data_IF_862176170737
#
_entry.id   IF_862176170737
#
_cell.length_a   1.000
_cell.length_b   1.000
_cell.length_c   1.000
_cell.angle_alpha   90.00
_cell.angle_beta   90.00
_cell.angle_gamma   90.00
#
_symmetry.space_group_name_H-M   'P 1'
#
loop_
_entity.id
_entity.type
_entity.pdbx_description
1 polymer ?
#
# COMPACT_ATOMS: atom_id res chain seq x y z
N UNK A 1 60.93 31.27 16.52
CA UNK A 1 60.28 30.71 15.53
C UNK A 1 59.73 29.16 15.90
N UNK A 2 58.79 29.09 16.80
CA UNK A 2 58.47 27.50 16.83
C UNK A 2 56.89 27.51 16.56
N UNK A 3 56.93 26.35 15.23
CA UNK A 3 56.22 25.95 14.50
C UNK A 3 55.36 24.72 16.03
N UNK A 4 54.44 25.02 16.29
CA UNK A 4 53.94 24.19 17.12
C UNK A 4 52.58 23.23 16.06
N UNK A 5 53.34 22.17 15.64
CA UNK A 5 52.82 20.87 15.29
C UNK A 5 51.49 20.15 15.91
N UNK A 6 50.89 20.48 16.46
CA UNK A 6 49.57 19.51 17.39
C UNK A 6 48.20 19.31 16.93
N UNK A 7 48.40 18.25 15.54
CA UNK A 7 47.18 17.75 14.80
C UNK A 7 46.62 16.62 15.65
N UNK A 8 45.83 16.72 16.56
CA UNK A 8 45.50 15.50 17.33
C UNK A 8 44.02 15.02 16.25
N UNK A 9 44.44 14.02 15.93
CA UNK A 9 43.45 12.93 15.35
C UNK A 9 42.83 12.34 16.09
N UNK A 10 41.43 12.80 16.42
CA UNK A 10 40.83 12.32 17.54
C UNK A 10 40.39 10.62 16.97
N UNK A 11 40.79 9.82 17.11
CA UNK A 11 40.29 8.33 16.61
C UNK A 11 38.92 8.36 17.08
N UNK A 12 37.88 8.16 16.33
CA UNK A 12 36.42 8.14 16.69
C UNK A 12 36.26 6.82 16.99
N UNK A 13 36.68 6.50 17.72
CA UNK A 13 36.19 4.71 18.44
C UNK A 13 34.88 4.90 17.85
N UNK A 14 34.07 3.89 17.64
CA UNK A 14 32.61 3.90 17.24
C UNK A 14 31.60 3.59 18.50
N UNK A 15 30.86 4.40 18.59
CA UNK A 15 30.06 4.02 20.21
C UNK A 15 29.24 2.78 19.96
N UNK A 16 29.40 1.80 21.00
CA UNK A 16 28.77 0.67 21.27
C UNK A 16 27.24 1.37 21.37
N UNK A 17 26.69 0.64 20.31
CA UNK A 17 24.93 1.06 20.57
C UNK A 17 24.57 -0.07 21.16
N UNK A 18 23.96 1.43 22.63
CA UNK A 18 23.51 1.23 23.39
C UNK A 18 21.77 1.02 23.62
N UNK A 19 21.22 0.15 24.18
CA UNK A 19 19.60 -0.30 24.58
C UNK A 19 18.95 1.14 24.04
N UNK A 20 19.89 2.55 24.74
CA UNK A 20 19.09 3.95 24.09
C UNK A 20 18.81 4.18 22.73
N UNK A 21 19.92 3.08 21.88
CA UNK A 21 19.80 3.73 20.04
C UNK A 21 18.55 2.93 19.63
N UNK A 22 17.62 2.45 19.71
CA UNK A 22 16.33 1.71 19.71
C UNK A 22 15.84 3.23 18.85
N UNK A 23 15.43 2.86 17.71
CA UNK A 23 14.62 4.18 16.41
C UNK A 23 13.35 3.40 17.03
N UNK A 24 12.77 4.11 18.37
CA UNK A 24 11.53 4.51 17.97
C UNK A 24 10.26 4.47 17.54
N UNK A 25 11.14 4.98 15.89
CA UNK A 25 9.73 5.04 14.67
C UNK A 25 9.69 3.82 13.75
N UNK A 26 10.89 2.54 14.75
CA UNK A 26 10.57 1.19 14.12
C UNK A 26 9.29 0.82 14.75
N UNK A 27 9.68 0.60 16.38
CA UNK A 27 9.13 -0.11 17.28
C UNK A 27 7.78 0.66 17.54
N UNK A 28 7.44 1.70 17.12
CA UNK A 28 6.01 2.55 17.24
C UNK A 28 4.81 1.75 16.71
N UNK A 29 4.97 1.27 15.69
CA UNK A 29 3.65 0.55 15.02
C UNK A 29 3.14 -0.77 15.11
N UNK A 30 4.47 -1.44 15.37
CA UNK A 30 4.36 -2.58 16.58
C UNK A 30 3.82 -2.19 17.79
N UNK A 31 4.00 -1.10 18.09
CA UNK A 31 3.45 -1.29 20.08
C UNK A 31 1.93 -1.05 19.83
N UNK A 32 1.96 0.03 18.82
CA UNK A 32 0.27 0.79 18.82
C UNK A 32 -0.83 -0.72 18.41
N UNK A 33 -0.21 -1.60 17.45
CA UNK A 33 -0.76 -3.00 16.93
C UNK A 33 -0.99 -3.71 18.08
N UNK A 34 -0.36 -3.75 19.02
CA UNK A 34 -0.33 -4.95 20.65
C UNK A 34 -1.32 -3.88 21.40
N UNK A 35 -1.23 -2.65 21.24
CA UNK A 35 -1.98 -2.39 22.44
C UNK A 35 -3.27 -1.65 21.56
N UNK A 36 -3.77 -2.13 20.34
CA UNK A 36 -5.33 -2.05 19.87
C UNK A 36 -5.10 -3.43 20.12
N UNK A 37 -5.21 -4.36 20.19
CA UNK A 37 -5.20 -6.43 20.32
C UNK A 37 -6.02 -6.41 22.01
N UNK A 38 -5.02 -5.24 22.40
CA UNK A 38 -5.40 -5.25 24.09
C UNK A 38 -6.79 -4.85 24.18
N UNK A 39 -7.08 -3.59 23.45
CA UNK A 39 -8.29 -2.71 23.91
C UNK A 39 -9.01 -3.08 23.18
N UNK A 40 -9.27 -4.03 22.14
CA UNK A 40 -9.92 -4.65 21.41
C UNK A 40 -10.75 -6.39 22.53
N UNK A 41 -9.51 -6.87 22.70
CA UNK A 41 -10.01 -7.75 23.76
C UNK A 41 -11.01 -7.15 24.87
N UNK A 42 -10.21 -6.24 25.52
CA UNK A 42 -10.99 -5.37 26.73
C UNK A 42 -12.66 -4.94 26.21
N UNK A 43 -13.13 -4.71 25.01
CA UNK A 43 -14.22 -3.92 24.20
C UNK A 43 -15.09 -5.23 24.05
N UNK A 44 -14.40 -6.34 23.63
CA UNK A 44 -15.56 -7.55 23.65
C UNK A 44 -14.32 -9.24 23.22
N UNK A 45 -15.07 -10.01 24.02
CA UNK A 45 -14.34 -11.01 24.20
C UNK A 45 -14.31 -11.70 23.29
N UNK A 46 -14.84 -11.63 21.94
CA UNK A 46 -15.19 -12.43 20.78
C UNK A 46 -13.89 -11.77 19.86
N UNK A 47 -13.60 -10.50 19.95
CA UNK A 47 -12.61 -10.15 19.06
C UNK A 47 -11.23 -10.42 18.97
N UNK A 48 -10.30 -11.42 20.24
CA UNK A 48 -9.30 -11.99 20.56
C UNK A 48 -9.81 -13.70 19.76
N UNK A 49 -11.18 -13.96 18.62
CA UNK A 49 -11.64 -14.76 18.45
C UNK A 49 -10.64 -14.99 17.40
N UNK A 50 -10.27 -16.43 16.57
CA UNK A 50 -9.10 -16.46 15.59
C UNK A 50 -10.01 -16.84 14.52
N UNK A 51 -11.04 -16.99 14.14
CA UNK A 51 -12.18 -16.57 13.42
C UNK A 51 -12.59 -14.66 12.98
N UNK A 52 -12.07 -13.91 14.07
CA UNK A 52 -12.30 -12.98 14.16
C UNK A 52 -11.13 -12.14 13.50
N UNK A 53 -9.60 -12.77 13.90
CA UNK A 53 -8.79 -12.19 13.35
C UNK A 53 -7.91 -12.56 11.98
N UNK A 54 -8.33 -13.61 11.22
CA UNK A 54 -8.54 -14.03 10.16
C UNK A 54 -9.20 -13.25 9.97
N UNK A 55 -10.32 -12.53 9.95
CA UNK A 55 -11.40 -11.90 9.35
C UNK A 55 -10.59 -10.71 8.96
N UNK A 56 -10.25 -9.92 9.79
CA UNK A 56 -9.51 -8.59 10.03
C UNK A 56 -8.12 -8.70 9.20
N UNK A 57 -7.96 -9.91 9.15
CA UNK A 57 -6.27 -10.16 8.30
C UNK A 57 -6.51 -10.31 7.06
N UNK A 58 -7.76 -11.20 6.51
CA UNK A 58 -8.12 -11.04 5.22
C UNK A 58 -8.70 -9.66 4.78
N UNK A 59 -9.48 -8.64 5.37
CA UNK A 59 -9.85 -7.89 4.97
C UNK A 59 -9.05 -6.48 4.77
N UNK A 60 -8.19 -6.55 4.95
CA UNK A 60 -6.57 -5.89 5.67
C UNK A 60 -5.94 -5.75 3.81
N UNK A 61 -6.42 -7.06 3.55
CA UNK A 61 -5.30 -7.30 2.44
C UNK A 61 -5.13 -6.54 1.21
N UNK A 62 -6.78 -5.92 0.36
CA UNK A 62 -6.30 -4.72 -0.10
C UNK A 62 -5.76 -3.44 -0.08
N UNK A 63 -5.83 -3.15 0.83
CA UNK A 63 -5.14 -2.00 1.56
C UNK A 63 -3.72 -2.23 2.12
N UNK A 64 -3.28 -3.29 2.30
CA UNK A 64 -1.80 -4.01 3.13
C UNK A 64 -0.99 -4.33 1.72
N UNK A 65 -1.64 -4.41 0.85
CA UNK A 65 -0.65 -4.56 -0.90
C UNK A 65 -0.38 -3.55 -1.70
N UNK A 66 -1.54 -2.70 -1.60
CA UNK A 66 -1.71 -1.19 -1.96
C UNK A 66 -0.67 -0.24 -1.09
N UNK A 67 -1.19 -0.18 0.02
CA UNK A 67 0.07 0.41 0.62
C UNK A 67 2.00 0.17 0.84
N UNK A 68 1.94 -1.64 0.05
CA UNK A 68 3.22 -1.79 -0.07
C UNK A 68 3.39 -1.44 -0.98
N UNK A 69 3.04 -1.07 -2.17
CA UNK A 69 3.22 -0.18 -3.31
C UNK A 69 3.58 1.08 -2.95
N UNK A 70 2.84 2.06 -2.28
CA UNK A 70 2.86 3.23 -2.17
C UNK A 70 3.83 3.24 -0.69
N UNK A 71 4.36 2.47 -0.24
CA UNK A 71 5.86 2.73 0.42
C UNK A 71 6.93 2.83 -0.40
N UNK A 72 6.85 2.41 -1.69
CA UNK A 72 8.18 2.82 -2.70
C UNK A 72 7.39 4.01 -3.40
N UNK A 73 6.57 4.60 -3.55
CA UNK A 73 6.31 6.03 -4.14
C UNK A 73 6.51 6.85 -3.13
N UNK A 74 6.53 6.83 -2.08
CA UNK A 74 6.48 7.82 -0.85
C UNK A 74 7.91 7.40 -0.25
N UNK A 75 8.23 6.43 -0.44
CA UNK A 75 10.06 6.33 -0.39
C UNK A 75 11.01 7.26 -1.39
N UNK A 76 10.98 7.35 -2.60
CA UNK A 76 11.08 7.89 -3.28
C UNK A 76 10.83 9.60 -3.73
N UNK A 77 10.35 9.80 -2.66
CA UNK A 77 9.70 11.70 -2.09
C UNK A 77 8.34 11.67 -3.11
N UNK A 78 7.78 11.03 -3.38
CA UNK A 78 6.54 11.04 -4.22
C UNK A 78 5.27 10.69 -3.98
N UNK A 79 3.57 11.03 -4.54
CA UNK A 79 2.46 10.53 -4.20
C UNK A 79 1.92 9.86 -5.01
N UNK A 80 0.94 9.18 -5.23
CA UNK A 80 -0.07 8.39 -5.69
C UNK A 80 -1.21 8.46 -5.52
N UNK A 81 -2.20 8.91 -5.66
CA UNK A 81 -3.47 9.76 -5.25
C UNK A 81 -4.47 8.57 -5.98
N UNK A 82 -4.33 8.40 -7.06
CA UNK A 82 -4.83 7.36 -8.64
C UNK A 82 -5.52 5.95 -7.59
N UNK A 83 -4.64 5.36 -6.91
CA UNK A 83 -4.31 4.35 -6.66
C UNK A 83 -6.12 3.58 -6.30
N UNK A 84 -6.71 4.01 -5.81
CA UNK A 84 -8.58 4.07 -5.50
C UNK A 84 -9.19 3.64 -6.62
N UNK A 85 -8.80 4.83 -7.47
CA UNK A 85 -9.71 4.93 -9.23
C UNK A 85 -9.11 3.77 -9.89
N UNK A 86 -7.84 3.48 -9.82
CA UNK A 86 -6.98 2.14 -10.77
C UNK A 86 -7.66 1.17 -10.44
N UNK A 87 -7.80 0.87 -8.71
CA UNK A 87 -8.62 -0.40 -8.66
C UNK A 87 -9.94 -0.36 -9.25
N UNK A 88 -10.87 0.46 -9.52
CA UNK A 88 -12.11 0.20 -9.71
C UNK A 88 -11.58 0.25 -11.42
N UNK A 89 -10.79 0.93 -11.74
CA UNK A 89 -10.50 1.08 -13.17
C UNK A 89 -10.15 -0.70 -13.78
N UNK A 90 -9.26 -0.74 -13.16
CA UNK A 90 -8.91 -2.14 -13.65
C UNK A 90 -9.48 -3.65 -13.13
N UNK A 91 -10.21 -3.35 -12.17
CA UNK A 91 -11.37 -4.57 -11.79
C UNK A 91 -12.22 -4.16 -13.13
N UNK A 92 -12.92 -3.09 -13.36
CA UNK A 92 -13.93 -2.84 -14.56
C UNK A 92 -13.37 -4.06 -15.83
N UNK A 93 -12.48 -3.66 -16.59
CA UNK A 93 -11.73 -4.14 -17.45
C UNK A 93 -11.53 -5.64 -17.33
N UNK A 94 -11.31 -6.40 -16.03
CA UNK A 94 -10.83 -7.41 -15.58
C UNK A 94 -12.51 -8.33 -15.97
N UNK A 95 -13.41 -7.65 -15.63
CA UNK A 95 -14.67 -8.50 -15.43
C UNK A 95 -15.06 -7.92 -16.32
N UNK A 96 -15.31 -7.19 -17.26
CA UNK A 96 -16.10 -7.24 -18.81
C UNK A 96 -15.06 -7.55 -19.54
N UNK A 97 -13.92 -7.95 -19.97
CA UNK A 97 -12.92 -9.09 -20.45
C UNK A 97 -13.62 -10.86 -20.17
N UNK A 98 -14.06 -10.92 -19.10
CA UNK A 98 -14.64 -12.27 -18.17
C UNK A 98 -15.84 -12.04 -18.90
N UNK A 99 -16.55 -11.31 -18.81
CA UNK A 99 -18.27 -11.13 -19.26
C UNK A 99 -18.16 -11.58 -21.19
N UNK A 100 -17.25 -11.19 -21.54
CA UNK A 100 -17.45 -10.82 -22.95
C UNK A 100 -16.81 -12.34 -23.62
N UNK A 101 -16.78 -13.59 -22.72
CA UNK A 101 -16.48 -14.70 -23.45
C UNK A 101 -15.76 -15.44 -25.02
N UNK A 102 -14.75 -14.20 -24.70
CA UNK A 102 -14.04 -14.33 -26.01
C UNK A 102 -12.65 -15.60 -25.92
N UNK A 103 -12.74 -16.42 -24.03
CA UNK A 103 -12.39 -17.72 -24.41
C UNK A 103 -12.92 -18.71 -23.91
N UNK A 104 -13.40 -19.61 -24.76
CA UNK A 104 -14.22 -20.75 -23.79
C UNK A 104 -13.69 -21.60 -23.23
N UNK A 105 -13.07 -21.74 -23.11
CA UNK A 105 -12.27 -22.53 -21.44
C UNK A 105 -12.27 -21.30 -20.54
N UNK A 106 -13.17 -21.93 -19.44
CA UNK A 106 -13.10 -20.96 -18.23
C UNK A 106 -12.14 -20.72 -17.15
N UNK A 107 -11.22 -21.99 -17.59
CA UNK A 107 -9.64 -21.53 -16.73
C UNK A 107 -8.88 -21.20 -17.29
N UNK A 108 -8.52 -21.01 -18.75
CA UNK A 108 -7.76 -20.20 -19.80
C UNK A 108 -8.40 -18.77 -19.68
N UNK A 109 -9.79 -18.48 -19.55
CA UNK A 109 -10.38 -17.10 -19.48
C UNK A 109 -9.62 -16.55 -18.18
N UNK A 110 -9.95 -17.23 -17.30
CA UNK A 110 -9.96 -16.68 -15.88
C UNK A 110 -7.72 -16.32 -15.51
N UNK A 111 -7.37 -17.44 -16.39
CA UNK A 111 -5.88 -16.74 -15.90
C UNK A 111 -5.72 -15.34 -16.94
N UNK A 112 -6.23 -15.63 -18.29
CA UNK A 112 -5.82 -14.45 -19.28
C UNK A 112 -6.41 -13.00 -18.73
N UNK A 113 -7.53 -13.02 -17.73
CA UNK A 113 -8.06 -11.93 -17.16
C UNK A 113 -7.24 -11.56 -16.29
N UNK A 114 -6.66 -12.51 -15.26
CA UNK A 114 -6.02 -12.16 -14.25
C UNK A 114 -4.29 -11.56 -14.66
N UNK A 115 -3.49 -12.30 -15.81
CA UNK A 115 -2.54 -11.40 -16.50
C UNK A 115 -2.83 -9.96 -16.95
N UNK A 116 -4.40 -9.77 -18.12
CA UNK A 116 -4.54 -8.58 -18.60
C UNK A 116 -5.10 -7.57 -16.91
N UNK A 117 -5.24 -8.17 -15.91
CA UNK A 117 -5.29 -7.29 -14.64
C UNK A 117 -3.86 -6.53 -14.33
N UNK A 118 -3.00 -7.46 -14.38
CA UNK A 118 -1.49 -7.41 -13.76
C UNK A 118 -0.37 -6.11 -14.85
N UNK A 119 -1.41 -6.66 -16.42
CA UNK A 119 -0.62 -5.40 -17.66
C UNK A 119 -1.04 -4.33 -17.14
N UNK A 120 -3.00 -4.15 -17.02
CA UNK A 120 -3.44 -3.01 -17.01
C UNK A 120 -3.20 -1.93 -15.72
N UNK A 121 -2.75 -2.72 -14.86
CA UNK A 121 -2.31 -1.94 -13.44
C UNK A 121 -0.79 -1.52 -13.75
N UNK A 122 0.05 -2.29 -14.03
CA UNK A 122 1.20 -2.07 -14.50
C UNK A 122 1.38 -0.61 -15.52
N UNK A 123 0.51 -0.65 -16.17
CA UNK A 123 0.35 0.53 -17.26
C UNK A 123 -0.32 1.78 -17.05
N UNK A 124 -1.08 1.64 -16.11
CA UNK A 124 -1.45 2.59 -15.29
C UNK A 124 -0.31 3.36 -14.69
N UNK A 125 0.34 2.40 -13.75
CA UNK A 125 1.67 2.96 -12.93
C UNK A 125 2.25 3.65 -14.03
N UNK A 126 2.93 2.58 -15.00
CA UNK A 126 3.64 3.15 -15.80
C UNK A 126 3.36 5.08 -16.31
N UNK A 127 2.37 4.53 -16.93
CA UNK A 127 1.40 6.08 -17.59
C UNK A 127 1.94 7.42 -16.34
N UNK A 128 1.32 6.97 -14.78
CA UNK A 128 2.01 7.42 -13.85
C UNK A 128 3.22 8.51 -13.26
N UNK A 129 4.01 7.43 -13.71
CA UNK A 129 4.92 7.45 -14.05
C UNK A 129 6.06 8.78 -14.77
N UNK A 130 5.65 8.16 -16.22
CA UNK A 130 5.80 8.48 -17.29
C UNK A 130 5.33 10.69 -17.32
N UNK A 131 4.32 10.32 -17.13
CA UNK A 131 3.63 12.06 -16.62
C UNK A 131 4.50 12.67 -15.93
N UNK A 132 4.52 12.11 -15.06
CA UNK A 132 5.50 12.50 -13.32
C UNK A 132 6.78 13.03 -13.89
N UNK A 133 7.44 11.58 -14.35
CA UNK A 133 9.28 12.34 -14.54
C UNK A 133 9.34 12.47 -16.10
N UNK A 134 8.65 12.03 -16.71
CA UNK A 134 8.85 12.60 -18.74
C UNK A 134 7.88 14.02 -18.98
N UNK A 135 7.10 13.90 -18.22
CA UNK A 135 5.99 15.04 -18.37
C UNK A 135 6.25 16.28 -17.45
N UNK A 136 7.23 16.01 -15.95
CA UNK A 136 8.07 17.24 -15.24
C UNK A 136 6.62 17.80 -14.72
N UNK A 137 5.24 17.02 -14.48
CA UNK A 137 4.34 17.11 -13.89
C UNK A 137 4.51 16.75 -12.25
N UNK A 138 4.25 17.74 -10.97
CA UNK A 138 4.26 17.24 -9.80
C UNK A 138 3.11 16.06 -9.60
N UNK A 139 3.77 15.02 -8.94
CA UNK A 139 3.05 13.60 -8.43
C UNK A 139 1.77 13.95 -8.31
N UNK A 140 1.50 15.02 -7.10
CA UNK A 140 0.34 14.99 -6.36
C UNK A 140 -0.24 15.39 -7.74
N UNK A 141 0.02 16.61 -8.82
CA UNK A 141 -1.26 17.01 -10.17
C UNK A 141 -1.47 16.03 -10.71
N UNK A 142 -0.16 15.37 -11.32
CA UNK A 142 -0.48 13.70 -12.10
C UNK A 142 -1.20 13.03 -11.67
N UNK A 143 -1.03 12.45 -10.68
CA UNK A 143 -1.87 11.63 -9.91
C UNK A 143 -3.23 12.08 -9.53
N UNK A 144 -3.99 13.09 -8.95
CA UNK A 144 -5.04 13.67 -9.30
C UNK A 144 -5.76 13.72 -10.66
N UNK A 145 -4.84 13.98 -11.56
CA UNK A 145 -5.65 14.06 -12.94
C UNK A 145 -6.03 12.60 -13.35
N UNK A 146 -5.07 11.52 -13.39
CA UNK A 146 -5.21 10.33 -13.17
C UNK A 146 -6.24 9.56 -12.73
N UNK A 147 -6.59 9.97 -11.33
CA UNK A 147 -7.27 9.76 -10.75
C UNK A 147 -9.06 9.92 -11.00
N UNK A 148 -8.90 11.11 -11.46
CA UNK A 148 -10.11 11.48 -12.24
C UNK A 148 -10.72 10.86 -13.42
N UNK A 149 -9.48 10.74 -14.37
CA UNK A 149 -9.44 9.71 -16.02
C UNK A 149 -9.64 8.22 -15.40
N UNK A 150 -9.16 7.85 -14.69
CA UNK A 150 -9.71 6.17 -14.11
C UNK A 150 -10.72 6.01 -13.72
N UNK A 151 -11.27 6.74 -13.01
CA UNK A 151 -12.78 7.21 -12.24
C UNK A 151 -13.74 7.36 -13.52
N UNK A 152 -13.75 8.51 -14.37
CA UNK A 152 -14.50 8.97 -15.57
C UNK A 152 -14.53 7.83 -16.31
N UNK A 153 -13.19 6.97 -16.63
CA UNK A 153 -13.44 5.67 -17.65
C UNK A 153 -14.24 4.61 -16.94
N UNK A 154 -14.03 4.50 -15.79
CA UNK A 154 -14.76 3.41 -14.81
C UNK A 154 -16.44 3.80 -15.05
N UNK A 155 -17.22 5.35 -15.00
CA UNK A 155 -18.41 5.22 -14.76
C UNK A 155 -18.62 5.18 -16.40
N UNK A 156 -17.84 5.60 -16.88
CA UNK A 156 -18.40 5.70 -18.50
C UNK A 156 -18.36 3.86 -18.74
N UNK A 157 -17.66 3.09 -18.28
CA UNK A 157 -17.82 1.53 -19.00
C UNK A 157 -18.74 0.74 -18.32
N UNK A 158 -19.29 1.84 -16.71
CA UNK A 158 -20.45 0.86 -15.77
C UNK A 158 -21.99 1.70 -16.61
N UNK A 159 -21.58 2.62 -17.24
CA UNK A 159 -22.78 3.64 -17.38
C UNK A 159 -23.52 3.51 -16.29
N UNK A 160 -22.42 4.06 -15.40
CA UNK A 160 -23.27 4.52 -13.93
C UNK A 160 -23.80 4.14 -12.99
N UNK A 161 -23.64 2.53 -13.40
CA UNK A 161 -23.77 1.31 -12.46
C UNK A 161 -22.70 0.93 -12.33
N UNK A 162 -23.29 -1.09 -11.90
CA UNK A 162 -22.25 -1.73 -11.45
C UNK A 162 -21.95 -2.79 -12.82
N UNK A 163 -20.52 -2.96 -12.99
CA UNK A 163 -20.42 -4.01 -13.84
C UNK A 163 -20.07 -5.06 -12.89
N UNK A 164 -20.86 -6.54 -12.69
CA UNK A 164 -20.73 -7.67 -12.31
C UNK A 164 -20.45 -8.91 -12.89
N UNK A 165 -19.92 -9.53 -12.49
CA UNK A 165 -19.64 -10.61 -13.42
C UNK A 165 -20.36 -11.28 -13.41
N UNK A 166 -20.96 -12.07 -14.95
CA UNK A 166 -22.11 -12.53 -14.97
C UNK A 166 -22.00 -14.30 -15.27
N UNK A 167 -20.63 -14.88 -15.31
CA UNK A 167 -20.68 -16.56 -15.05
C UNK A 167 -20.54 -16.92 -13.78
N UNK A 168 -21.38 -17.63 -13.66
CA UNK A 168 -21.49 -18.01 -12.21
C UNK A 168 -20.44 -19.62 -12.09
N UNK A 169 -20.10 -20.09 -13.31
CA UNK A 169 -18.68 -20.86 -13.68
C UNK A 169 -17.74 -20.07 -13.17
N UNK A 170 -17.32 -19.18 -14.27
CA UNK A 170 -16.12 -18.00 -13.63
C UNK A 170 -16.25 -17.54 -12.21
N UNK A 171 -17.20 -17.37 -11.27
CA UNK A 171 -17.11 -17.35 -9.97
C UNK A 171 -17.16 -18.09 -9.22
N UNK A 172 -17.71 -19.40 -9.62
CA UNK A 172 -17.11 -20.34 -8.81
C UNK A 172 -15.83 -21.07 -8.84
N UNK A 173 -14.82 -20.83 -9.62
CA UNK A 173 -13.64 -20.99 -10.24
C UNK A 173 -12.95 -20.28 -9.69
N UNK A 174 -13.51 -19.01 -9.38
CA UNK A 174 -12.29 -17.42 -9.29
C UNK A 174 -12.79 -17.48 -7.46
N UNK A 175 -14.15 -18.21 -6.59
CA UNK A 175 -13.90 -17.48 -5.53
C UNK A 175 -13.00 -18.16 -4.36
N UNK A 176 -12.44 -19.69 -4.90
CA UNK A 176 -11.36 -20.21 -4.19
C UNK A 176 -10.20 -18.92 -3.56
N UNK A 177 -9.83 -17.51 -4.47
CA UNK A 177 -8.88 -17.00 -5.02
C UNK A 177 -9.02 -16.15 -3.12
N UNK A 178 -10.14 -15.99 -3.11
CA UNK A 178 -10.40 -15.08 -1.57
C UNK A 178 -10.47 -15.60 -0.70
N UNK A 179 -11.23 -16.50 -0.24
CA UNK A 179 -12.15 -17.37 0.41
C UNK A 179 -11.45 -18.85 0.55
N UNK A 180 -10.82 -19.48 -0.21
CA UNK A 180 -9.98 -20.53 -0.01
C UNK A 180 -9.22 -20.30 0.93
N UNK A 181 -8.49 -21.48 1.48
CA UNK A 181 -7.20 -21.84 2.40
C UNK A 181 -6.24 -22.57 1.84
N UNK A 182 -4.93 -22.62 2.36
CA UNK A 182 -4.02 -23.35 2.14
C UNK A 182 -3.56 -23.79 3.45
N UNK A 183 -3.38 -25.14 3.91
CA UNK A 183 -2.66 -25.40 4.81
C UNK A 183 -3.45 -24.84 6.10
N UNK A 184 -4.86 -24.92 5.82
CA UNK A 184 -5.51 -23.57 7.10
C UNK A 184 -5.61 -22.42 6.91
N UNK A 185 -4.88 -21.75 6.41
CA UNK A 185 -4.60 -20.26 5.79
C UNK A 185 -5.02 -19.95 4.91
N UNK A 186 -5.88 -18.52 5.09
CA UNK A 186 -6.90 -17.81 4.12
C UNK A 186 -5.98 -17.45 3.00
N UNK A 187 -5.83 -17.56 1.58
CA UNK A 187 -5.30 -17.27 0.85
C UNK A 187 -4.76 -16.02 0.75
N UNK A 188 -5.75 -14.73 1.07
CA UNK A 188 -5.56 -13.58 0.94
C UNK A 188 -4.40 -13.07 1.97
N UNK A 189 -4.11 -13.98 3.17
CA UNK A 189 -2.79 -13.55 4.00
C UNK A 189 -2.04 -14.13 3.62
N UNK A 190 -1.65 -14.97 2.77
CA UNK A 190 -0.30 -15.65 1.82
C UNK A 190 -0.03 -14.87 0.90
N UNK A 191 -1.34 -14.16 0.26
CA UNK A 191 -0.46 -13.07 -0.78
C UNK A 191 -0.23 -11.89 0.09
N UNK A 192 -0.69 -11.57 1.08
CA UNK A 192 0.07 -10.38 1.71
C UNK A 192 1.24 -11.00 2.15
N UNK A 193 1.91 -11.83 3.06
CA UNK A 193 3.16 -12.36 2.91
C UNK A 193 3.76 -12.33 1.82
N UNK A 194 3.55 -13.33 0.68
CA UNK A 194 4.49 -12.73 -0.59
C UNK A 194 4.88 -11.76 -1.15
N UNK A 195 3.65 -10.60 -1.28
CA UNK A 195 4.11 -9.40 -1.89
C UNK A 195 4.49 -8.88 -0.96
N UNK A 196 4.77 -8.87 1.00
CA UNK A 196 5.49 -7.96 1.51
C UNK A 196 6.88 -8.53 1.90
N UNK A 197 7.33 -10.07 1.59
CA UNK A 197 8.44 -10.72 1.46
C UNK A 197 9.41 -10.30 0.00
N UNK A 198 8.53 -10.15 -1.21
CA UNK A 198 9.18 -9.68 -2.43
C UNK A 198 9.21 -8.15 -2.31
N UNK A 199 8.44 -7.07 -1.81
CA UNK A 199 9.01 -6.32 -1.45
C UNK A 199 9.98 -5.70 -0.52
N UNK A 200 9.85 -6.16 0.26
CA UNK A 200 10.74 -5.99 1.82
C UNK A 200 12.32 -6.65 0.90
N UNK A 201 12.54 -7.78 0.42
CA UNK A 201 13.59 -7.93 0.10
C UNK A 201 14.11 -7.13 -1.34
N UNK A 202 13.31 -6.62 -2.26
CA UNK A 202 13.65 -5.30 -3.11
C UNK A 202 14.22 -4.36 -2.37
N UNK A 203 13.08 -4.03 -1.54
CA UNK A 203 13.65 -2.34 -0.87
C UNK A 203 14.53 -2.26 -0.14
N UNK A 204 15.06 -3.38 0.95
CA UNK A 204 16.37 -3.60 1.67
C UNK A 204 17.41 -4.41 1.18
N UNK A 205 17.41 -5.33 -0.09
CA UNK A 205 17.76 -5.59 -0.42
C UNK A 205 18.55 -5.62 -1.79
N UNK A 206 18.53 -5.18 -2.77
CA UNK A 206 18.43 -4.42 -4.16
C UNK A 206 18.96 -3.34 -4.17
N UNK A 207 20.10 -3.18 -5.26
CA UNK A 207 20.36 -1.85 -5.80
C UNK A 207 19.12 -0.98 -5.49
N UNK A 208 18.11 -1.71 -6.39
CA UNK A 208 17.06 -0.19 -6.85
C UNK A 208 16.39 0.41 -4.97
N UNK A 209 16.37 -0.59 -4.07
CA UNK A 209 15.57 -0.51 -3.10
C UNK A 209 16.44 1.09 -2.51
N UNK A 210 17.95 0.69 -2.72
CA UNK A 210 18.67 1.93 -2.45
C UNK A 210 19.11 2.89 -2.86
N UNK A 211 18.89 3.27 -4.36
CA UNK A 211 18.50 3.83 -5.00
C UNK A 211 17.15 4.89 -4.51
N UNK A 212 16.00 3.99 -4.28
CA UNK A 212 15.06 4.65 -4.11
C UNK A 212 14.93 5.97 -2.93
N UNK A 213 15.51 4.82 -1.91
CA UNK A 213 16.08 5.79 -0.32
C UNK A 213 16.92 6.94 -1.07
N UNK A 214 17.69 7.12 -1.76
CA UNK A 214 18.78 7.67 -1.87
C UNK A 214 18.12 8.91 -2.91
N UNK A 215 16.88 8.86 -4.02
CA UNK A 215 16.35 9.56 -4.56
C UNK A 215 15.55 10.38 -3.58
N UNK A 216 14.64 9.86 -3.10
CA UNK A 216 13.82 10.31 -1.74
C UNK A 216 14.72 11.18 -0.50
N UNK A 217 16.15 11.03 -0.25
CA UNK A 217 16.80 11.65 0.46
C UNK A 217 16.92 13.30 -0.20
N UNK A 218 17.81 13.13 -1.50
CA UNK A 218 18.00 14.18 -2.23
C UNK A 218 17.90 13.63 -3.78
N UNK A 219 16.70 14.23 -4.63
CA UNK A 219 17.18 14.15 -6.12
C UNK A 219 18.41 14.59 -6.41
N UNK A 220 18.79 15.70 -6.01
CA UNK A 220 19.62 16.52 -7.02
C UNK A 220 21.06 15.49 -6.42
N UNK A 221 21.38 15.56 -5.27
CA UNK A 221 22.47 14.50 -4.73
C UNK A 221 22.36 12.95 -5.33
N UNK A 222 21.36 12.46 -5.41
CA UNK A 222 20.96 11.19 -6.59
C UNK A 222 21.29 11.28 -8.17
N UNK A 223 21.00 12.59 -8.28
CA UNK A 223 21.14 12.73 -9.77
C UNK A 223 22.94 13.04 -9.70
N UNK A 224 23.86 13.50 -9.13
CA UNK A 224 24.72 13.79 -8.90
C UNK A 224 25.99 12.64 -8.81
N UNK A 225 25.47 11.52 -7.90
CA UNK A 225 25.70 10.43 -7.71
C UNK A 225 25.63 9.59 -8.97
N UNK A 226 25.31 10.05 -10.25
CA UNK A 226 25.01 9.06 -11.14
C UNK A 226 23.33 8.71 -11.16
N UNK A 227 22.77 8.73 -10.40
CA UNK A 227 21.35 7.53 -9.93
C UNK A 227 20.59 8.09 -11.23
N UNK A 228 19.49 7.39 -11.93
CA UNK A 228 18.69 7.64 -12.90
C UNK A 228 17.59 7.97 -12.18
N UNK A 229 17.36 8.66 -11.50
CA UNK A 229 16.42 9.90 -10.76
C UNK A 229 14.90 9.32 -11.43
N UNK A 230 14.71 9.39 -12.61
CA UNK A 230 13.05 9.75 -13.57
C UNK A 230 13.13 7.78 -13.47
N UNK A 231 13.97 7.03 -14.25
CA UNK A 231 13.66 5.56 -13.89
C UNK A 231 13.49 4.78 -12.64
N UNK A 232 14.15 5.40 -11.55
CA UNK A 232 14.03 5.21 -10.12
C UNK A 232 12.43 5.25 -9.72
N UNK A 233 12.25 6.46 -10.31
CA UNK A 233 10.60 6.97 -9.76
C UNK A 233 9.70 6.22 -10.21
N UNK A 234 9.99 6.30 -12.17
CA UNK A 234 9.14 5.62 -12.98
C UNK A 234 8.80 3.93 -12.12
N UNK A 235 9.83 3.35 -12.53
CA UNK A 235 9.52 1.70 -11.07
C UNK A 235 8.95 2.12 -10.41
N UNK A 236 8.65 2.74 -9.33
CA UNK A 236 8.02 2.74 -8.33
C UNK A 236 6.57 3.18 -8.44
N UNK A 237 5.94 3.97 -9.30
CA UNK A 237 5.08 4.24 -9.53
C UNK A 237 4.28 2.59 -10.67
N UNK A 238 5.32 1.98 -11.40
CA UNK A 238 4.99 0.47 -12.08
C UNK A 238 4.97 -0.47 -10.97
N UNK A 239 5.76 -0.17 -9.84
CA UNK A 239 5.43 -1.51 -8.57
C UNK A 239 4.21 -0.93 -8.22
N UNK A 240 3.85 0.24 -7.86
CA UNK A 240 2.26 0.54 -7.44
C UNK A 240 0.84 -0.15 -7.64
N UNK A 241 1.23 0.24 -9.26
CA UNK A 241 0.11 -0.16 -10.17
C UNK A 241 0.22 -1.60 -10.06
N UNK A 242 1.22 -2.27 -9.89
CA UNK A 242 1.46 -4.04 -9.95
C UNK A 242 0.91 -4.06 -8.87
N UNK A 243 1.22 -3.76 -7.73
CA UNK A 243 0.49 -4.14 -6.14
C UNK A 243 -1.27 -3.46 -6.23
N UNK A 244 -1.63 -2.24 -7.23
CA UNK A 244 -2.74 -2.50 -7.68
C UNK A 244 -3.60 -4.09 -7.92
N UNK A 245 -3.33 -4.09 -8.93
CA UNK A 245 -3.64 -5.20 -10.03
C UNK A 245 -3.69 -6.09 -8.76
N UNK A 246 -2.47 -6.63 -7.93
CA UNK A 246 -2.62 -7.85 -7.26
C UNK A 246 -3.81 -7.53 -6.21
N UNK A 247 -3.99 -6.40 -5.54
CA UNK A 247 -5.54 -6.21 -4.95
C UNK A 247 -6.73 -6.42 -5.76
N UNK A 248 -6.78 -6.30 -6.88
CA UNK A 248 -7.69 -6.41 -8.08
C UNK A 248 -8.11 -8.29 -8.00
N UNK A 249 -6.77 -8.98 -8.08
CA UNK A 249 -6.79 -10.27 -8.42
C UNK A 249 -7.87 -10.87 -6.86
N UNK A 250 -7.52 -9.83 -5.76
CA UNK A 250 -8.84 -10.93 -4.17
C UNK A 250 -9.51 -10.03 -4.21
N UNK A 251 -9.91 -8.50 -4.96
CA UNK A 251 -10.69 -8.08 -5.03
C UNK A 251 -12.13 -8.71 -5.44
N UNK A 252 -11.78 -8.84 -6.52
CA UNK A 252 -12.78 -9.37 -8.12
C UNK A 252 -13.35 -10.66 -7.25
N UNK A 253 -12.94 -11.88 -6.69
CA UNK A 253 -13.60 -12.87 -6.39
C UNK A 253 -14.23 -12.97 -5.13
N UNK A 254 -14.13 -11.80 -4.64
CA UNK A 254 -14.38 -11.28 -3.04
C UNK A 254 -15.66 -10.80 -3.22
N UNK A 255 -16.11 -9.71 -4.30
CA UNK A 255 -17.86 -9.04 -4.19
C UNK A 255 -18.02 -9.32 -5.61
N UNK A 256 -17.08 -9.89 -6.61
CA UNK A 256 -18.01 -10.08 -8.23
C UNK A 256 -18.49 -8.70 -9.03
N UNK A 257 -18.31 -7.78 -8.21
CA UNK A 257 -18.80 -6.37 -9.61
C UNK A 257 -17.68 -5.02 -8.89
N UNK A 258 -17.86 -4.49 -9.36
CA UNK A 258 -17.55 -3.34 -9.00
C UNK A 258 -17.91 -1.66 -9.97
N UNK A 259 -17.88 -0.72 -9.36
CA UNK A 259 -18.58 0.72 -9.60
C UNK A 259 -17.52 1.67 -9.67
N UNK A 260 -17.87 2.63 -10.08
CA UNK A 260 -17.65 4.26 -10.27
C UNK A 260 -16.95 4.62 -8.44
N UNK A 261 -17.60 4.08 -7.96
CA UNK A 261 -17.61 3.88 -6.08
C UNK A 261 -16.63 3.38 -5.63
N UNK A 262 -16.03 1.90 -6.34
CA UNK A 262 -14.82 0.87 -5.59
C UNK A 262 -13.96 1.95 -5.20
N UNK A 263 -13.22 1.92 -4.44
CA UNK A 263 -12.11 2.48 -3.85
C UNK A 263 -11.95 3.55 -3.47
N UNK A 264 -13.05 4.21 -3.30
CA UNK A 264 -13.08 5.74 -2.56
C UNK A 264 -12.34 5.63 -1.65
N UNK A 265 -11.82 6.79 -1.07
CA UNK A 265 -10.23 7.20 0.03
C UNK A 265 -9.26 5.82 0.09
N UNK A 266 -9.25 5.18 -0.74
CA UNK A 266 -8.35 3.96 -0.28
C UNK A 266 -7.00 4.65 -0.69
N UNK A 267 -6.63 5.15 -1.65
CA UNK A 267 -5.33 6.74 -1.53
C UNK A 267 -5.16 6.80 -0.07
N UNK A 268 -6.01 7.34 0.70
CA UNK A 268 -5.99 7.89 1.83
C UNK A 268 -5.73 6.90 2.78
N UNK A 269 -6.21 6.03 3.30
CA UNK A 269 -6.06 4.78 3.76
C UNK A 269 -4.44 4.09 3.44
N UNK A 270 -4.41 4.03 2.30
CA UNK A 270 -3.11 3.29 1.87
C UNK A 270 -1.69 4.54 2.45
N UNK A 271 -1.97 5.65 2.45
CA UNK A 271 -0.77 6.56 2.58
C UNK A 271 -0.85 6.52 4.34
N UNK A 272 -1.80 6.23 4.41
CA UNK A 272 -2.11 6.35 6.38
C UNK A 272 -1.46 4.87 6.64
N UNK A 273 -1.46 4.05 6.18
CA UNK A 273 -1.05 3.11 6.85
C UNK A 273 0.26 3.05 6.43
N UNK A 274 1.14 3.58 5.58
CA UNK A 274 2.35 3.94 5.12
C UNK A 274 3.07 4.54 6.26
N UNK A 275 2.30 6.38 6.47
CA UNK A 275 3.03 7.05 7.43
C UNK A 275 2.51 6.40 9.23
N UNK A 276 1.41 5.92 9.72
CA UNK A 276 1.23 4.93 11.10
C UNK A 276 2.61 4.19 10.72
N UNK A 277 3.07 3.50 9.65
CA UNK A 277 3.80 2.13 10.11
C UNK A 277 5.67 2.82 10.19
N UNK A 278 5.46 4.16 10.22
CA UNK A 278 6.91 4.80 10.12
C UNK A 278 7.32 4.90 9.12
N UNK A 279 7.07 4.91 7.92
CA UNK A 279 7.50 5.43 6.72
C UNK A 279 6.99 7.57 6.62
N UNK A 280 8.49 8.06 6.40
CA UNK A 280 8.39 9.38 6.29
C UNK A 280 7.96 9.91 4.94
N UNK A 281 6.72 10.61 4.85
CA UNK A 281 6.03 11.74 3.66
C UNK A 281 7.33 11.97 2.51
N UNK A 282 8.20 12.84 3.21
CA UNK A 282 9.19 13.91 3.01
C UNK A 282 9.98 12.35 1.68
N UNK A 283 9.86 11.52 2.15
CA UNK A 283 11.03 10.28 1.18
C UNK A 283 12.43 9.90 1.91
N UNK A 284 13.30 9.66 1.36
CA UNK A 284 14.23 9.11 1.84
C UNK A 284 14.47 7.58 3.35
N UNK A 285 12.97 7.26 3.57
CA UNK A 285 12.79 5.97 3.90
C UNK A 285 12.03 5.61 4.00
N UNK A 286 12.06 4.38 4.07
CA UNK A 286 10.60 3.31 3.39
C UNK A 286 10.92 1.96 4.74
N UNK A 287 9.65 1.48 5.01
CA UNK A 287 9.48 1.07 5.93
C UNK A 287 8.37 0.00 5.74
N UNK A 288 8.77 -1.12 4.52
CA UNK A 288 7.30 -2.09 4.59
C UNK A 288 6.92 -3.24 5.56
N UNK A 289 7.89 -3.68 6.58
CA UNK A 289 6.95 -4.05 7.63
C UNK A 289 6.15 -3.21 8.87
N UNK A 290 6.16 -2.02 8.77
CA UNK A 290 6.08 -1.27 9.01
C UNK A 290 4.06 -0.78 8.72
N UNK A 291 4.39 -0.57 7.43
CA UNK A 291 3.18 -0.63 6.55
C UNK A 291 2.20 -1.58 6.68
N UNK A 292 2.71 -2.69 6.82
CA UNK A 292 1.70 -3.72 7.33
C UNK A 292 1.02 -3.75 8.53
N UNK A 293 1.76 -3.43 9.37
CA UNK A 293 1.00 -2.95 11.16
C UNK A 293 0.31 -1.63 10.89
N UNK A 294 0.48 -0.61 9.96
CA UNK A 294 -0.27 0.29 9.62
C UNK A 294 -1.73 -0.03 8.71
N UNK A 295 -1.49 -0.76 8.36
CA UNK A 295 -2.49 -1.06 7.84
C UNK A 295 -3.32 -2.13 8.61
N UNK A 296 -2.92 -3.24 9.31
CA UNK A 296 -3.55 -3.54 10.06
C UNK A 296 -4.34 -2.85 11.14
N UNK A 297 -3.38 -1.81 11.76
CA UNK A 297 -4.00 -0.91 12.77
C UNK A 297 -5.44 -0.37 12.45
N UNK A 298 -5.48 0.16 10.82
CA UNK A 298 -6.98 0.50 10.20
C UNK A 298 -8.06 -0.17 10.52
N UNK A 299 -7.32 -1.41 10.01
CA UNK A 299 -8.75 -2.24 9.85
C UNK A 299 -9.27 -3.21 11.36
N UNK A 300 -8.04 -3.03 12.09
CA UNK A 300 -8.44 -3.52 13.80
C UNK A 300 -9.17 -2.25 14.44
N UNK A 301 -9.23 -0.78 14.14
CA UNK A 301 -9.87 0.22 14.48
C UNK A 301 -11.37 0.00 14.07
N UNK A 302 -11.35 -0.16 12.35
CA UNK A 302 -13.13 -0.06 11.98
C UNK A 302 -13.34 -1.42 13.17
N UNK A 303 -13.00 -2.96 13.06
CA UNK A 303 -13.05 -3.87 13.89
C UNK A 303 -13.41 -3.67 15.17
N UNK A 304 -12.81 -3.01 15.92
CA UNK A 304 -13.19 -2.18 17.52
C UNK A 304 -14.41 -1.84 17.58
N UNK A 305 -14.82 -0.55 16.49
CA UNK A 305 -15.90 0.28 16.52
C UNK A 305 -16.97 -1.06 16.19
N UNK A 306 -16.96 -1.63 15.35
CA UNK A 306 -18.02 -2.58 14.71
C UNK A 306 -18.46 -3.43 15.82
N UNK A 307 -18.07 -4.09 16.96
CA UNK A 307 -17.59 -5.07 18.22
C UNK A 307 -18.17 -4.04 19.25
N UNK A 308 -17.72 -2.66 19.12
CA UNK A 308 -18.09 -2.31 20.62
C UNK A 308 -19.59 -1.46 20.48
N UNK A 309 -20.40 -1.45 19.53
CA UNK A 309 -21.89 -1.45 19.81
C UNK A 309 -22.33 0.19 20.03
N UNK A 310 -21.25 0.97 20.61
CA UNK A 310 -21.15 2.32 21.05
C UNK A 310 -20.91 3.34 20.10
N UNK A 311 -20.41 2.77 18.95
CA UNK A 311 -20.02 3.76 17.86
C UNK A 311 -20.73 3.65 16.40
N UNK A 312 -21.28 4.37 15.91
CA UNK A 312 -21.60 3.99 14.49
C UNK A 312 -21.13 3.79 13.31
N UNK A 313 -21.23 2.53 13.02
CA UNK A 313 -19.86 2.48 11.59
C UNK A 313 -19.97 3.67 10.57
N UNK A 314 -21.04 4.62 10.20
CA UNK A 314 -20.59 5.57 9.61
C UNK A 314 -20.02 6.60 9.55
N UNK A 315 -19.43 6.08 11.40
CA UNK A 315 -17.87 7.52 11.59
C UNK A 315 -16.57 6.85 11.66
N UNK A 316 -16.63 5.75 10.80
CA UNK A 316 -15.45 4.89 10.65
C UNK A 316 -14.47 5.74 9.88
N UNK A 317 -14.65 6.47 8.82
CA UNK A 317 -14.23 7.19 7.80
C UNK A 317 -13.71 8.70 8.52
N UNK A 318 -14.75 9.08 9.10
CA UNK A 318 -13.90 10.23 10.18
C UNK A 318 -13.11 10.04 11.45
N UNK A 319 -12.68 8.89 11.74
CA UNK A 319 -12.12 8.40 12.76
C UNK A 319 -10.72 7.84 12.19
N UNK A 320 -10.92 7.59 11.22
CA UNK A 320 -9.77 6.82 9.66
C UNK A 320 -8.86 8.29 10.02
N UNK A 321 -9.83 9.35 9.04
CA UNK A 321 -8.83 10.55 9.10
C UNK A 321 -8.25 10.81 10.33
N UNK A 322 -9.28 11.53 11.92
CA UNK A 322 -8.19 11.56 12.85
C UNK A 322 -7.50 11.17 13.21
N UNK A 323 -7.25 9.48 12.53
CA UNK A 323 -6.02 8.96 13.36
C UNK A 323 -4.75 8.94 12.29
N UNK A 324 -4.56 9.50 10.93
CA UNK A 324 -3.82 10.38 9.98
C UNK A 324 -3.29 11.65 10.48
N UNK A 325 -4.73 12.71 10.84
CA UNK A 325 -4.05 14.00 11.57
C UNK A 325 -2.91 14.10 12.63
N UNK A 326 -3.45 12.77 13.89
CA UNK A 326 -2.46 12.30 14.69
C UNK A 326 -1.39 11.71 14.77
N UNK A 327 -1.09 11.36 13.89
CA UNK A 327 -0.10 10.11 13.49
C UNK A 327 0.88 11.35 12.84
N UNK A 328 0.47 12.25 11.83
CA UNK A 328 1.35 13.11 11.21
C UNK A 328 1.92 14.31 12.25
N UNK A 329 0.88 14.23 13.44
CA UNK A 329 1.15 15.17 14.70
C UNK A 329 2.58 14.42 15.40
N UNK A 330 2.32 13.39 15.25
CA UNK A 330 3.54 12.54 16.19
C UNK A 330 4.71 12.53 15.37
N UNK A 331 4.38 12.21 14.58
CA UNK A 331 5.82 11.86 13.47
C UNK A 331 6.60 13.40 13.46
N UNK A 332 5.41 14.26 13.26
CA UNK A 332 6.36 15.88 13.19
C UNK A 332 7.25 15.90 14.41
N UNK A 333 6.88 15.91 15.84
CA UNK A 333 6.93 16.05 16.93
C UNK A 333 8.38 15.42 17.08
N UNK A 334 8.63 13.86 16.38
CA UNK A 334 9.65 13.27 16.20
C UNK A 334 10.90 14.04 15.91
N UNK A 335 10.61 14.18 14.66
CA UNK A 335 11.22 14.86 13.49
C UNK A 335 11.88 16.04 14.36
N UNK A 336 11.64 16.79 15.38
CA UNK A 336 11.76 18.30 15.79
C UNK A 336 13.00 18.01 16.87
N UNK A 337 12.94 16.80 17.26
CA UNK A 337 13.82 16.31 18.92
C UNK A 337 14.92 16.19 17.94
N UNK A 338 15.25 15.15 16.80
CA UNK A 338 16.38 14.33 15.98
C UNK A 338 17.22 15.93 15.55
#
# INVERSE_FOLDING_TARGET
MEVSTNSEIEERVPRRRTWRDVDLRAVAPFAALVLLLIVGALVNPNFIGLTNLANVATRSAFIAIIAVGATFVISSGDLDLSVGSMVAFVASLMILFMNSGAIADPSLMLVAAMVLAVVIGSACGLANGLITTVGRIEPFIATLGTMGIYRGLTTWLSQGGAITLNSPELQSLYRPAYFGTVLGVPVPILVILLVTAIAAFVLYRTRYGRHVVAVGSSREVARYSGIAVDRVRTIAFVIQGLCVAVAVLLYVPRLGSTSATTGILWELQAITAVVVGGTALKGGAGRVWGTICGAFILELVGNIMLLSNFISEYLIGAIQGSIIIVAMLVQRSLTRKS
#
